data_IF_757116728339
#
_entry.id   IF_757116728339
#
_cell.length_a   1.000
_cell.length_b   1.000
_cell.length_c   1.000
_cell.angle_alpha   90.00
_cell.angle_beta   90.00
_cell.angle_gamma   90.00
#
_symmetry.space_group_name_H-M   'P 1'
#
loop_
_entity.id
_entity.type
_entity.pdbx_description
1 polymer ?
#
# COMPACT_ATOMS: atom_id res chain seq x y z
N UNK A 1 -11.58 -12.07 13.06
CA UNK A 1 -12.03 -11.15 12.15
C UNK A 1 -11.09 -9.95 12.31
N UNK A 2 -10.09 -9.64 11.01
CA UNK A 2 -8.77 -8.99 11.26
C UNK A 2 -9.65 -8.07 10.98
N UNK A 3 -9.32 -6.75 12.11
CA UNK A 3 -10.03 -5.57 11.86
C UNK A 3 -9.26 -4.82 10.86
N UNK A 4 -9.65 -3.53 10.04
CA UNK A 4 -9.51 -2.61 8.93
C UNK A 4 -8.37 -1.97 9.55
N UNK A 5 -8.44 -1.84 11.02
CA UNK A 5 -7.76 -0.76 11.70
C UNK A 5 -6.00 -0.94 11.55
N UNK A 6 -6.02 -2.90 11.70
CA UNK A 6 -5.02 -3.06 11.47
C UNK A 6 -3.83 -3.04 10.73
N UNK A 7 -4.50 -2.97 9.17
CA UNK A 7 -4.12 -2.38 8.03
C UNK A 7 -3.93 -1.16 8.03
N UNK A 8 -4.46 -0.64 8.60
CA UNK A 8 -3.90 1.12 8.21
C UNK A 8 -3.00 1.12 8.53
N UNK A 9 -2.13 1.36 9.80
CA UNK A 9 -0.90 1.35 9.95
C UNK A 9 0.41 0.82 9.25
N UNK A 10 0.40 -0.50 8.86
CA UNK A 10 0.97 -1.45 8.24
C UNK A 10 0.95 -0.93 6.63
N UNK A 11 -0.33 -1.01 6.22
CA UNK A 11 -0.35 0.21 4.91
C UNK A 11 0.20 1.55 4.59
N UNK A 12 -0.05 2.28 5.39
CA UNK A 12 0.62 3.95 5.28
C UNK A 12 2.18 3.34 5.48
N UNK A 13 2.72 2.78 6.63
CA UNK A 13 4.25 2.36 5.92
C UNK A 13 4.70 2.11 4.93
N UNK A 14 3.97 1.32 4.32
CA UNK A 14 4.34 1.17 2.94
C UNK A 14 4.22 2.11 2.36
N UNK A 15 3.04 2.65 2.09
CA UNK A 15 2.78 3.58 1.22
C UNK A 15 3.95 4.99 1.17
N UNK A 16 4.27 5.15 2.34
CA UNK A 16 5.53 6.08 2.81
C UNK A 16 6.84 5.68 2.53
N UNK A 17 7.54 4.57 2.77
CA UNK A 17 8.43 4.41 2.63
C UNK A 17 8.89 3.75 0.87
N UNK A 18 7.81 3.58 0.40
CA UNK A 18 7.69 3.01 -0.86
C UNK A 18 6.85 3.67 -1.85
N UNK A 19 7.13 5.16 -2.61
CA UNK A 19 6.15 5.87 -3.13
C UNK A 19 5.58 4.91 -4.42
N UNK A 20 6.22 4.23 -5.00
CA UNK A 20 5.71 3.42 -5.93
C UNK A 20 4.36 2.38 -6.29
N UNK A 21 4.42 2.13 -4.81
CA UNK A 21 3.36 1.23 -4.24
C UNK A 21 2.19 1.75 -4.50
N UNK A 22 1.93 3.31 -4.36
CA UNK A 22 0.68 4.27 -4.03
C UNK A 22 0.22 4.08 -5.34
N UNK A 23 0.58 3.88 -6.62
CA UNK A 23 0.35 3.50 -8.01
C UNK A 23 0.30 1.99 -8.07
N UNK A 24 0.58 0.78 -7.63
CA UNK A 24 0.69 -0.26 -8.02
C UNK A 24 0.23 -1.19 -6.94
N UNK A 25 -1.37 -1.85 -7.02
CA UNK A 25 -1.76 -2.80 -6.07
C UNK A 25 -0.45 -3.89 -6.11
N UNK A 26 -0.14 -4.37 -6.96
CA UNK A 26 0.64 -5.90 -6.80
C UNK A 26 2.09 -5.70 -5.98
N UNK A 27 2.70 -4.64 -6.16
CA UNK A 27 3.55 -3.84 -5.64
C UNK A 27 3.58 -3.81 -4.30
N UNK A 28 2.39 -2.66 -3.73
CA UNK A 28 1.79 -2.74 -2.25
C UNK A 28 1.50 -4.53 -1.66
N UNK A 29 0.46 -5.53 -2.62
CA UNK A 29 0.67 -6.58 -1.66
C UNK A 29 2.14 -7.15 -1.74
N UNK A 30 2.82 -7.36 -2.35
CA UNK A 30 3.92 -8.25 -2.49
C UNK A 30 4.67 -7.69 -1.33
N UNK A 31 5.42 -5.74 -0.88
CA UNK A 31 5.76 -5.93 -0.06
C UNK A 31 4.98 -6.09 1.67
N UNK A 32 3.52 -5.93 1.35
CA UNK A 32 2.65 -6.16 2.17
C UNK A 32 3.08 -7.90 3.27
N UNK A 33 3.07 -8.73 1.73
CA UNK A 33 3.40 -10.06 2.52
C UNK A 33 4.65 -10.20 2.83
N UNK A 34 5.83 -9.83 1.97
CA UNK A 34 7.24 -9.46 2.47
C UNK A 34 7.20 -9.21 3.65
N UNK A 35 6.76 -8.30 4.64
CA UNK A 35 7.08 -7.49 5.36
C UNK A 35 6.25 -8.04 6.69
N UNK A 36 4.82 -8.65 7.04
CA UNK A 36 3.65 -8.96 7.36
C UNK A 36 3.78 -10.08 7.51
N UNK A 37 3.31 -10.78 6.10
CA UNK A 37 3.19 -12.64 6.42
C UNK A 37 4.29 -13.43 5.69
N UNK A 38 5.37 -12.85 5.72
CA UNK A 38 6.94 -13.65 5.52
C UNK A 38 6.78 -15.49 5.88
N UNK A 39 6.13 -15.53 7.17
CA UNK A 39 5.73 -17.12 7.40
C UNK A 39 5.02 -17.81 6.36
N UNK A 40 4.71 -17.30 5.81
CA UNK A 40 3.71 -17.83 4.57
C UNK A 40 4.34 -18.31 3.22
N UNK A 41 5.94 -17.09 3.07
CA UNK A 41 6.00 -17.06 2.06
C UNK A 41 7.51 -18.63 1.85
N UNK A 42 8.13 -18.81 0.82
CA UNK A 42 8.90 -19.66 0.81
C UNK A 42 10.26 -19.23 -0.49
N UNK A 43 11.70 -19.64 -0.05
CA UNK A 43 11.95 -19.05 -1.63
C UNK A 43 12.35 -20.65 -2.73
N UNK A 44 12.27 -20.47 -4.11
CA UNK A 44 12.82 -21.32 -4.92
C UNK A 44 13.71 -21.65 -4.96
N UNK A 45 14.28 -22.92 -5.86
CA UNK A 45 15.96 -23.05 -6.17
C UNK A 45 16.73 -21.24 -6.31
N UNK A 46 16.23 -20.47 -7.12
CA UNK A 46 16.62 -18.94 -7.25
C UNK A 46 16.62 -18.29 -6.57
N UNK A 47 16.07 -18.83 -5.24
CA UNK A 47 15.98 -17.74 -3.72
C UNK A 47 14.68 -16.68 -3.95
N UNK A 48 14.06 -16.86 -5.13
CA UNK A 48 12.64 -15.86 -5.47
C UNK A 48 11.84 -16.07 -4.75
N UNK A 49 11.01 -15.40 -4.00
CA UNK A 49 10.01 -15.21 -3.01
C UNK A 49 8.63 -15.99 -3.51
N UNK A 50 7.99 -16.88 -3.10
CA UNK A 50 7.01 -17.65 -3.61
C UNK A 50 6.23 -18.05 -2.58
N UNK A 51 4.68 -17.94 -2.90
CA UNK A 51 3.70 -18.12 -2.10
C UNK A 51 3.23 -19.87 -2.16
N UNK A 52 3.90 -20.57 -1.78
CA UNK A 52 2.74 -21.85 -1.92
C UNK A 52 1.39 -21.84 -2.03
N UNK A 53 0.84 -22.36 -2.81
CA UNK A 53 -0.90 -22.70 -2.75
C UNK A 53 -1.44 -23.28 -2.19
N UNK A 54 -0.80 -24.68 -1.05
CA UNK A 54 -1.38 -23.95 0.42
C UNK A 54 -1.40 -23.27 1.48
N UNK A 55 -0.56 -22.06 1.41
CA UNK A 55 -0.95 -21.24 2.13
C UNK A 55 -1.82 -19.74 1.55
N UNK A 56 -2.62 -20.44 0.44
CA UNK A 56 -3.51 -19.32 -0.13
C UNK A 56 -4.54 -18.53 0.65
N UNK A 57 -4.95 -19.68 1.71
CA UNK A 57 -6.28 -19.38 2.28
C UNK A 57 -5.69 -18.70 3.67
N UNK A 58 -5.07 -18.94 4.29
CA UNK A 58 -4.10 -18.19 5.07
C UNK A 58 -3.62 -16.59 5.46
N UNK A 59 -3.24 -16.60 3.81
CA UNK A 59 -2.98 -14.89 3.74
C UNK A 59 -4.34 -13.94 4.02
N UNK A 60 -3.37 -12.83 3.87
CA UNK A 60 -4.30 -11.74 4.00
C UNK A 60 -5.49 -11.29 2.98
N UNK A 61 -6.60 -10.80 3.42
CA UNK A 61 -7.60 -10.79 2.28
C UNK A 61 -6.81 -9.72 1.74
N UNK A 62 -6.87 -9.32 0.00
CA UNK A 62 -5.93 -8.75 -0.64
C UNK A 62 -6.84 -7.29 -1.10
N UNK A 63 -8.22 -7.44 -0.99
CA UNK A 63 -9.46 -6.96 -1.36
C UNK A 63 -9.12 -5.79 0.41
N UNK A 64 -8.84 -6.21 1.19
CA UNK A 64 -8.17 -5.10 2.39
C UNK A 64 -7.37 -4.46 2.31
N UNK A 65 -6.56 -5.00 2.23
CA UNK A 65 -4.98 -4.28 1.56
C UNK A 65 -5.57 -2.86 0.67
N UNK A 66 -5.95 -3.39 -0.39
CA UNK A 66 -6.39 -2.46 -1.56
C UNK A 66 -7.36 -1.30 -1.24
N UNK A 67 -8.81 -1.79 0.05
CA UNK A 67 -9.29 -0.99 0.24
C UNK A 67 -8.96 -0.24 0.92
N UNK A 68 -8.26 -0.89 2.26
CA UNK A 68 -6.92 0.57 3.38
C UNK A 68 -6.44 1.50 2.45
N UNK A 69 -5.61 0.81 1.43
CA UNK A 69 -5.16 2.15 0.58
C UNK A 69 -6.14 2.90 0.20
N UNK A 70 -7.30 2.64 -0.69
CA UNK A 70 -8.49 3.57 -0.76
C UNK A 70 -8.42 4.55 0.05
N UNK A 71 -8.96 4.04 1.34
CA UNK A 71 -9.40 5.04 2.47
C UNK A 71 -8.21 5.93 2.86
N UNK A 72 -7.39 5.54 2.58
CA UNK A 72 -6.12 6.39 2.78
C UNK A 72 -5.67 7.49 1.98
N UNK A 73 -5.90 7.18 0.98
CA UNK A 73 -5.86 7.84 -0.17
C UNK A 73 -6.88 9.00 -0.72
N UNK A 74 -8.18 8.85 -0.69
CA UNK A 74 -9.24 9.20 -1.34
C UNK A 74 -9.88 9.87 0.37
N UNK A 75 -9.86 9.02 1.31
CA UNK A 75 -10.88 9.98 2.42
C UNK A 75 -9.77 10.81 3.23
N UNK A 76 -8.26 10.38 3.52
CA UNK A 76 -7.59 11.20 4.42
C UNK A 76 -6.58 12.21 3.68
N UNK A 77 -6.64 11.96 2.02
CA UNK A 77 -5.64 12.34 1.23
C UNK A 77 -4.53 12.55 1.68
N UNK A 78 -3.87 11.08 2.11
CA UNK A 78 -2.42 10.85 1.87
C UNK A 78 -1.83 9.88 1.19
N UNK A 79 -0.61 10.02 1.42
CA UNK A 79 0.39 8.98 0.13
C UNK A 79 -0.33 8.81 -1.12
N UNK A 80 -0.85 9.95 -1.92
CA UNK A 80 -1.43 10.17 -2.95
C UNK A 80 -0.64 9.87 -4.45
N UNK A 81 -1.02 9.61 -5.25
CA UNK A 81 -0.39 8.30 -6.31
C UNK A 81 0.58 9.48 -6.68
N UNK A 82 1.61 8.75 -7.41
CA UNK A 82 3.22 9.58 -7.96
C UNK A 82 2.75 10.14 -9.72
N UNK A 83 2.14 9.15 -10.15
CA UNK A 83 1.95 9.17 -11.78
C UNK A 83 0.51 10.23 -11.87
N UNK A 84 0.64 11.31 -12.81
CA UNK A 84 -0.37 11.86 -13.01
C UNK A 84 -1.37 11.20 -13.73
N UNK A 85 -0.99 10.13 -14.75
CA UNK A 85 -1.88 9.25 -15.46
C UNK A 85 -2.65 8.80 -14.21
N UNK A 86 -2.38 7.97 -12.87
CA UNK A 86 -2.82 7.31 -11.87
C UNK A 86 -3.54 8.19 -11.63
N UNK A 87 -3.70 9.52 -11.16
CA UNK A 87 -4.27 10.61 -10.42
C UNK A 87 -5.71 10.91 -11.33
N UNK A 88 -5.17 11.40 -12.75
CA UNK A 88 -6.65 11.45 -13.71
C UNK A 88 -7.45 10.48 -13.27
N UNK A 89 -6.96 8.91 -13.40
CA UNK A 89 -7.60 7.82 -13.97
C UNK A 89 -8.59 7.66 -12.86
N UNK A 90 -8.56 8.54 -11.09
CA UNK A 90 -8.89 8.18 -9.58
C UNK A 90 -9.43 9.51 -9.24
N UNK A 91 -9.55 10.20 -10.75
CA UNK A 91 -10.51 11.45 -10.18
C UNK A 91 -10.37 12.39 -8.97
N UNK A 92 -8.86 12.85 -8.48
CA UNK A 92 -8.38 13.36 -7.92
C UNK A 92 -8.35 14.31 -7.95
N UNK A 93 -8.83 15.73 -7.37
CA UNK A 93 -8.70 17.04 -7.32
C UNK A 93 -7.38 17.64 -7.45
N UNK A 94 -7.19 18.05 -7.93
CA UNK A 94 -5.91 18.85 -8.22
C UNK A 94 -5.44 19.54 -6.58
N UNK A 95 -6.25 20.31 -6.55
CA UNK A 95 -6.59 21.29 -4.80
C UNK A 95 -5.78 20.00 -3.84
N UNK A 96 -6.10 18.82 -3.95
CA UNK A 96 -6.24 17.73 -2.94
C UNK A 96 -4.96 17.44 -3.25
N UNK A 97 -4.29 16.96 -4.10
CA UNK A 97 -2.97 16.59 -4.41
C UNK A 97 -1.70 17.99 -3.80
N UNK A 98 -1.75 19.18 -4.49
CA UNK A 98 -1.26 20.44 -3.81
C UNK A 98 -1.36 20.59 -2.38
N UNK A 99 -2.30 20.25 -1.65
CA UNK A 99 -2.31 20.36 0.12
C UNK A 99 -1.89 18.98 0.57
N UNK A 100 -1.83 17.59 -0.17
CA UNK A 100 -0.93 16.52 0.23
C UNK A 100 0.72 17.00 0.37
N UNK A 101 1.07 17.40 -0.71
CA UNK A 101 2.49 17.63 -0.99
C UNK A 101 3.23 18.52 0.14
N UNK A 102 2.41 19.82 0.76
CA UNK A 102 2.72 20.65 1.48
C UNK A 102 2.66 20.07 2.95
N UNK A 103 1.19 19.23 3.08
CA UNK A 103 1.74 18.38 4.20
C UNK A 103 3.15 17.72 4.38
N UNK A 104 3.04 16.52 3.27
CA UNK A 104 4.48 15.57 3.12
C UNK A 104 5.62 16.46 3.75
N UNK A 105 5.72 17.88 2.86
CA UNK A 105 6.73 18.13 2.89
C UNK A 105 7.38 19.14 4.41
N UNK A 106 5.96 19.16 4.91
CA UNK A 106 6.34 20.06 6.49
C UNK A 106 6.35 18.67 7.48
N UNK A 107 5.99 17.51 6.91
CA UNK A 107 6.20 16.38 8.39
C UNK A 107 7.58 15.73 7.62
N UNK A 108 8.65 16.16 7.02
CA UNK A 108 9.90 16.19 6.39
C UNK A 108 10.97 17.11 6.83
N UNK A 109 10.62 18.20 8.04
CA UNK A 109 11.50 18.91 8.49
C UNK A 109 11.48 19.29 10.02
N UNK A 110 11.27 18.34 10.67
CA UNK A 110 11.29 18.21 12.03
C UNK A 110 11.76 16.87 12.09
#
# INVERSE_FOLDING_TARGET
MIRLKDYKKKVSKILEEVPKSRDNDGLLIAHFLYRHSKRFLTQDIDGRWCIPLKNIKELPPFESIRRTRQIIQNDNNLFLPTTHIVRKARKIKEENWYNCEVREAKNHIV
#
